data_IF_784716259269
#
_entry.id   IF_784716259269
#
_cell.length_a   1.000
_cell.length_b   1.000
_cell.length_c   1.000
_cell.angle_alpha   90.00
_cell.angle_beta   90.00
_cell.angle_gamma   90.00
#
_symmetry.space_group_name_H-M   'P 1'
#
loop_
_entity.id
_entity.type
_entity.pdbx_description
1 polymer ?
#
# COMPACT_ATOMS: atom_id res chain seq x y z
N UNK A 1 -13.69 33.66 5.39
CA UNK A 1 -12.86 33.24 6.40
C UNK A 1 -13.97 32.77 7.20
N UNK A 2 -13.56 31.01 7.86
CA UNK A 2 -14.01 30.30 9.08
C UNK A 2 -12.92 28.78 8.64
N UNK A 3 -11.75 29.26 9.30
CA UNK A 3 -10.77 28.26 9.17
C UNK A 3 -11.27 27.47 11.01
N UNK A 4 -11.77 26.60 10.91
CA UNK A 4 -11.31 25.58 11.72
C UNK A 4 -9.88 24.85 12.54
N UNK A 5 -10.12 25.41 13.67
CA UNK A 5 -8.42 25.73 14.50
C UNK A 5 -8.06 24.30 14.56
N UNK A 6 -8.89 22.74 14.51
CA UNK A 6 -8.18 21.92 15.46
C UNK A 6 -8.33 21.04 14.46
N UNK A 7 -7.82 20.48 13.12
CA UNK A 7 -7.45 19.43 12.09
C UNK A 7 -7.33 17.95 12.20
N UNK A 8 -8.55 17.31 12.39
CA UNK A 8 -8.99 16.46 12.76
C UNK A 8 -8.54 15.29 11.43
N UNK A 9 -7.72 14.72 12.00
CA UNK A 9 -6.90 13.57 10.43
C UNK A 9 -8.08 12.57 10.20
N UNK A 10 -7.95 12.50 9.02
CA UNK A 10 -8.55 11.13 8.58
C UNK A 10 -7.26 10.11 8.81
N UNK A 11 -7.97 8.68 8.37
CA UNK A 11 -7.37 7.69 8.52
C UNK A 11 -6.94 6.97 7.33
N UNK A 12 -6.10 6.93 6.53
CA UNK A 12 -5.81 5.59 5.80
C UNK A 12 -5.40 4.42 5.90
N UNK A 13 -5.70 3.10 5.80
CA UNK A 13 -5.38 2.08 5.96
C UNK A 13 -4.81 1.21 4.70
N UNK A 14 -3.09 0.47 4.67
CA UNK A 14 -3.15 -0.11 3.45
C UNK A 14 -2.83 -1.70 3.64
N UNK A 15 -2.65 -2.40 2.92
CA UNK A 15 -2.24 -3.63 2.77
C UNK A 15 -2.32 -4.18 1.40
N UNK A 16 -1.36 -5.23 1.41
CA UNK A 16 -1.20 -5.94 0.04
C UNK A 16 -1.39 -7.76 0.36
N UNK A 17 -1.79 -8.23 -0.22
CA UNK A 17 -2.32 -9.69 -0.20
C UNK A 17 -1.74 -10.73 -1.67
N UNK A 18 -1.07 -12.18 -1.29
CA UNK A 18 -1.06 -12.53 -2.59
C UNK A 18 -1.59 -14.30 -1.95
N UNK A 19 -2.69 -14.33 -3.09
CA UNK A 19 -3.35 -15.89 -2.36
C UNK A 19 -3.33 -16.23 -3.81
N UNK A 20 -3.52 -17.88 -3.96
CA UNK A 20 -2.95 -18.51 -5.28
C UNK A 20 -2.31 -17.76 -6.30
N UNK A 21 -1.00 -17.12 -6.43
CA UNK A 21 -0.41 -16.29 -7.14
C UNK A 21 -0.92 -14.88 -7.78
N UNK A 22 -1.97 -14.59 -7.09
CA UNK A 22 -2.97 -13.44 -7.39
C UNK A 22 -2.75 -12.54 -6.51
N UNK A 23 -2.33 -11.31 -6.89
CA UNK A 23 -1.60 -9.75 -6.04
C UNK A 23 -2.83 -9.26 -6.10
N UNK A 24 -2.98 -8.87 -4.68
CA UNK A 24 -4.54 -7.10 -4.25
C UNK A 24 -3.73 -6.66 -3.71
N UNK A 25 -4.01 -5.32 -3.92
CA UNK A 25 -3.91 -4.15 -2.95
C UNK A 25 -5.30 -3.67 -2.12
N UNK A 26 -5.07 -3.23 -1.30
CA UNK A 26 -6.52 -2.80 -0.04
C UNK A 26 -5.94 -1.70 0.40
N UNK A 27 -7.14 -0.55 0.35
CA UNK A 27 -7.22 0.74 0.68
C UNK A 27 -8.36 1.27 1.39
N UNK A 28 -8.27 1.57 2.32
CA UNK A 28 -9.49 1.68 3.24
C UNK A 28 -9.06 3.81 3.63
N UNK A 29 -9.95 4.45 3.83
CA UNK A 29 -10.22 5.87 4.57
C UNK A 29 -11.29 5.75 5.38
N UNK A 30 -10.88 6.06 6.59
CA UNK A 30 -11.58 6.47 7.55
C UNK A 30 -11.97 7.65 8.28
N UNK A 31 -12.94 7.47 8.79
CA UNK A 31 -13.70 8.56 9.54
C UNK A 31 -13.05 8.52 10.58
N UNK A 32 -13.03 9.66 11.44
CA UNK A 32 -12.69 9.76 13.12
C UNK A 32 -13.53 8.84 13.86
N UNK A 33 -14.74 8.71 13.54
CA UNK A 33 -16.09 7.93 13.84
C UNK A 33 -15.55 6.33 13.44
N UNK A 34 -15.09 6.08 13.06
CA UNK A 34 -14.30 5.01 12.60
C UNK A 34 -15.50 4.39 10.92
N UNK A 35 -16.40 5.31 10.45
CA UNK A 35 -17.20 5.42 8.87
C UNK A 35 -15.93 5.22 8.35
N UNK A 36 -16.69 4.29 6.92
CA UNK A 36 -15.34 4.21 5.64
C UNK A 36 -15.88 5.02 5.06
N UNK A 37 -15.39 6.43 5.05
CA UNK A 37 -15.71 7.28 3.91
C UNK A 37 -15.36 6.98 2.40
N UNK A 38 -14.50 5.95 2.08
CA UNK A 38 -14.48 5.02 0.74
C UNK A 38 -13.39 3.53 0.78
N UNK A 39 -13.19 3.32 0.37
CA UNK A 39 -11.97 2.11 -0.18
C UNK A 39 -11.84 1.43 -1.40
N UNK A 40 -10.50 1.04 -1.42
CA UNK A 40 -10.58 0.31 -2.74
C UNK A 40 -10.09 -1.20 -2.89
N UNK A 41 -10.10 -2.05 -3.51
CA UNK A 41 -9.59 -3.29 -3.88
C UNK A 41 -9.33 -3.06 -5.30
N UNK A 42 -7.44 -3.10 -5.07
CA UNK A 42 -7.10 -3.27 -6.58
C UNK A 42 -6.23 -4.30 -6.75
N UNK A 43 -6.75 -5.37 -8.09
CA UNK A 43 -5.89 -6.27 -8.59
C UNK A 43 -4.54 -5.63 -9.26
N UNK A 44 -3.47 -6.57 -9.07
CA UNK A 44 -1.97 -6.04 -9.46
C UNK A 44 -2.17 -7.23 -10.39
N UNK A 45 -1.00 -7.10 -11.55
CA UNK A 45 -0.46 -8.48 -12.20
C UNK A 45 -0.01 -9.47 -11.29
N UNK A 46 0.28 -10.70 -11.73
CA UNK A 46 0.69 -11.86 -11.03
C UNK A 46 2.42 -11.87 -10.28
N UNK A 47 3.16 -11.18 -11.07
CA UNK A 47 4.32 -10.92 -10.99
C UNK A 47 4.90 -9.80 -9.53
N UNK A 48 3.52 -8.73 -9.60
CA UNK A 48 3.64 -7.80 -8.19
C UNK A 48 4.55 -8.62 -7.38
N UNK A 49 5.07 -7.81 -6.36
CA UNK A 49 5.66 -8.16 -5.12
C UNK A 49 4.57 -7.56 -3.99
N UNK A 50 4.62 -8.13 -2.92
CA UNK A 50 3.37 -7.37 -1.62
C UNK A 50 4.28 -6.11 -1.38
N UNK A 51 5.33 -6.37 -1.41
CA UNK A 51 6.00 -5.00 -1.09
C UNK A 51 5.62 -3.43 -1.66
N UNK A 52 5.43 -4.14 -3.46
CA UNK A 52 5.35 -2.86 -3.83
C UNK A 52 3.56 -2.87 -4.20
N UNK A 53 2.82 -4.18 -4.03
CA UNK A 53 1.08 -3.95 -3.60
C UNK A 53 1.08 -3.29 -2.28
N UNK A 54 1.48 -3.38 -0.97
CA UNK A 54 1.50 -2.32 -0.08
C UNK A 54 1.72 -0.92 -0.37
N UNK A 55 2.93 -0.80 -0.93
CA UNK A 55 3.85 0.66 -1.04
C UNK A 55 2.54 1.58 -2.39
N UNK A 56 2.12 0.87 -3.04
CA UNK A 56 0.79 1.17 -3.71
C UNK A 56 -0.21 2.54 -3.69
N UNK A 57 -0.12 3.28 -2.60
CA UNK A 57 -1.19 3.58 -1.84
C UNK A 57 -1.37 4.94 -2.24
N UNK A 58 -0.12 6.01 -2.91
CA UNK A 58 0.07 7.33 -3.03
C UNK A 58 -0.38 7.57 -4.66
N UNK A 59 -1.13 6.68 -5.50
CA UNK A 59 -1.69 7.19 -6.74
C UNK A 59 -3.07 7.98 -6.54
N UNK A 60 -3.19 7.90 -4.91
CA UNK A 60 -4.40 8.74 -4.37
C UNK A 60 -4.13 9.83 -4.26
N UNK A 61 -3.13 10.80 -4.56
CA UNK A 61 -3.26 12.06 -4.13
C UNK A 61 -3.11 12.25 -2.70
N UNK A 62 -2.18 13.85 -2.24
CA UNK A 62 -2.06 13.62 -0.99
C UNK A 62 -3.05 14.44 -0.46
N UNK A 63 -3.28 13.41 0.96
CA UNK A 63 -4.22 14.00 1.60
C UNK A 63 -3.43 14.51 2.83
N UNK A 64 -4.01 15.52 3.85
CA UNK A 64 -4.10 15.77 4.92
C UNK A 64 -4.23 14.85 6.05
N UNK A 65 -3.70 13.49 5.88
CA UNK A 65 -4.28 12.52 6.42
C UNK A 65 -3.08 11.83 6.80
N UNK A 66 -4.08 10.77 7.79
CA UNK A 66 -2.23 10.01 8.57
C UNK A 66 -2.49 8.81 7.96
N UNK A 67 -1.74 8.30 7.63
CA UNK A 67 -1.64 6.83 6.80
C UNK A 67 -1.00 5.80 7.80
N UNK A 68 -1.26 4.73 7.86
CA UNK A 68 -1.14 3.58 8.75
C UNK A 68 -0.47 2.74 7.19
N UNK A 69 0.59 2.27 7.39
CA UNK A 69 1.56 1.53 6.21
C UNK A 69 2.00 -0.18 7.23
N UNK A 70 2.06 -0.77 6.12
CA UNK A 70 3.07 -1.66 6.33
C UNK A 70 4.90 -1.63 6.62
N UNK A 71 5.23 -2.26 7.90
CA UNK A 71 6.66 -2.13 8.79
C UNK A 71 7.27 -2.36 7.77
N UNK A 72 7.39 -3.16 6.42
CA UNK A 72 8.55 -3.68 5.50
C UNK A 72 8.44 -2.08 4.41
N UNK A 73 8.04 -1.27 4.09
CA UNK A 73 7.44 0.11 3.54
C UNK A 73 7.84 0.96 4.39
N UNK A 74 7.62 0.84 5.46
CA UNK A 74 7.91 2.40 6.40
C UNK A 74 9.60 1.91 6.49
N UNK A 75 9.98 0.60 6.98
CA UNK A 75 11.76 0.47 7.00
C UNK A 75 12.22 0.83 5.81
N UNK A 76 11.87 0.24 4.36
CA UNK A 76 12.42 0.72 3.29
C UNK A 76 12.43 2.22 3.03
N UNK A 77 11.45 3.33 3.60
CA UNK A 77 11.15 4.46 3.71
C UNK A 77 12.65 4.99 4.40
N UNK A 78 13.26 4.75 5.99
CA UNK A 78 13.48 5.37 6.44
C UNK A 78 15.45 4.36 6.25
N UNK A 79 15.62 4.00 5.42
CA UNK A 79 16.94 3.16 5.00
C UNK A 79 17.48 3.77 3.44
N UNK A 80 18.14 4.82 4.12
CA UNK A 80 18.89 5.72 2.80
C UNK A 80 19.41 4.65 1.80
N UNK A 81 19.96 3.89 1.95
CA UNK A 81 20.48 2.76 0.99
C UNK A 81 19.41 2.34 -0.03
N UNK A 82 18.02 2.01 0.13
CA UNK A 82 17.05 1.49 -0.31
C UNK A 82 16.89 2.59 -1.55
N UNK A 83 17.18 1.98 -3.03
CA UNK A 83 16.89 2.89 -3.99
C UNK A 83 16.25 2.33 -5.30
N UNK A 84 15.06 1.09 -4.50
CA UNK A 84 14.47 1.04 -5.76
C UNK A 84 13.17 1.95 -6.19
N UNK A 85 12.91 1.98 -7.40
CA UNK A 85 12.10 3.10 -8.30
C UNK A 85 10.30 3.32 -7.29
N UNK A 86 9.94 2.25 -6.76
CA UNK A 86 8.74 3.06 -5.51
C UNK A 86 9.46 3.04 -4.35
N UNK A 87 10.13 2.76 -3.99
CA UNK A 87 10.46 3.65 -2.44
C UNK A 87 11.22 5.04 -3.03
N UNK A 88 11.61 5.57 -3.80
CA UNK A 88 12.41 6.47 -4.34
C UNK A 88 10.94 7.57 -4.69
N UNK A 89 9.92 7.42 -5.64
CA UNK A 89 8.75 7.40 -5.96
C UNK A 89 8.26 8.34 -4.60
N UNK A 90 7.71 6.96 -3.47
CA UNK A 90 7.53 7.57 -2.16
C UNK A 90 7.71 8.60 -1.61
N UNK A 91 9.45 8.59 -1.07
CA UNK A 91 9.91 10.03 -0.71
C UNK A 91 9.80 11.23 -1.69
N UNK A 92 9.89 11.23 -3.17
CA UNK A 92 9.28 12.21 -3.68
C UNK A 92 7.84 13.17 -3.08
N UNK A 93 7.01 11.76 -3.07
CA UNK A 93 5.89 12.51 -2.74
C UNK A 93 5.63 12.96 -1.00
N UNK A 94 6.37 12.15 -0.48
CA UNK A 94 6.30 12.77 1.46
C UNK A 94 6.89 13.94 1.13
N UNK A 95 8.03 14.37 0.33
CA UNK A 95 9.08 15.61 0.34
C UNK A 95 7.97 16.91 -0.48
N UNK A 96 7.27 16.68 -0.94
CA UNK A 96 6.15 17.51 -1.46
C UNK A 96 4.92 17.76 0.08
N UNK A 97 4.97 17.02 0.31
CA UNK A 97 3.59 16.61 1.06
C UNK A 97 3.80 16.18 2.91
N UNK A 98 4.75 17.31 3.48
CA UNK A 98 5.41 17.05 4.29
C UNK A 98 4.02 17.43 5.84
N UNK A 99 2.72 17.48 5.63
CA UNK A 99 1.75 16.91 6.39
C UNK A 99 1.52 15.36 6.83
N UNK A 100 1.89 14.36 5.45
CA UNK A 100 1.57 13.12 5.65
C UNK A 100 2.18 12.68 6.81
N UNK A 101 1.55 12.16 7.83
CA UNK A 101 2.30 11.57 8.78
C UNK A 101 1.72 10.16 8.77
N UNK A 102 3.57 9.42 8.54
CA UNK A 102 3.22 7.51 8.23
C UNK A 102 3.52 6.74 9.65
N UNK A 103 2.70 5.80 9.71
CA UNK A 103 2.59 5.17 10.75
C UNK A 103 2.65 3.33 10.75
N UNK A 104 3.02 2.85 11.62
CA UNK A 104 2.64 0.85 11.09
C UNK A 104 1.93 0.74 12.08
N UNK A 105 1.18 -0.19 12.20
CA UNK A 105 0.33 -1.39 13.33
C UNK A 105 0.63 -2.79 13.02
N UNK A 106 -0.04 -3.38 14.04
CA UNK A 106 0.57 -4.89 13.99
C UNK A 106 -0.78 -5.06 13.05
N UNK A 107 -0.51 -6.43 11.90
CA UNK A 107 -1.13 -6.54 12.04
C UNK A 107 -1.64 -7.95 12.58
N UNK A 108 -3.39 -8.87 12.26
CA UNK A 108 -4.38 -9.07 12.78
C UNK A 108 -4.39 -9.36 14.30
N UNK A 109 -4.51 -7.82 15.02
CA UNK A 109 -4.57 -7.50 16.34
C UNK A 109 -5.73 -6.82 16.53
N UNK A 110 -6.86 -6.75 15.83
CA UNK A 110 -8.06 -6.20 16.19
C UNK A 110 -8.24 -4.82 15.67
N UNK A 111 -7.36 -4.13 14.73
CA UNK A 111 -7.19 -2.79 14.46
C UNK A 111 -8.26 -2.69 13.51
N UNK A 112 -9.40 -2.33 13.55
CA UNK A 112 -10.34 -2.40 12.49
C UNK A 112 -10.44 -2.25 10.82
N UNK A 113 -9.76 -0.75 11.61
CA UNK A 113 -8.95 -0.03 9.40
C UNK A 113 -7.91 -1.19 9.31
N UNK A 114 -7.09 -1.76 9.76
CA UNK A 114 -6.30 -2.69 9.09
C UNK A 114 -6.87 -4.05 8.87
N UNK A 115 -7.95 -4.57 9.21
CA UNK A 115 -8.48 -5.84 8.79
C UNK A 115 -9.08 -5.36 7.81
N UNK A 116 -9.85 -4.32 7.74
CA UNK A 116 -10.48 -4.24 6.63
C UNK A 116 -9.90 -3.71 5.54
N UNK A 117 -8.38 -3.46 5.12
CA UNK A 117 -7.33 -3.04 4.15
C UNK A 117 -7.38 -4.59 3.83
N UNK A 118 -6.92 -5.31 4.55
CA UNK A 118 -6.40 -6.80 4.62
C UNK A 118 -7.69 -7.53 4.22
N UNK A 119 -8.74 -7.57 4.10
CA UNK A 119 -9.97 -8.07 3.54
C UNK A 119 -10.15 -7.22 2.07
N UNK A 120 -10.11 -6.02 2.23
CA UNK A 120 -9.90 -5.47 0.52
C UNK A 120 -8.99 -5.85 -0.23
N UNK A 121 -7.32 -6.17 0.36
CA UNK A 121 -6.57 -6.93 -0.34
C UNK A 121 -6.84 -8.21 -0.86
N UNK A 122 -7.24 -8.96 -0.15
CA UNK A 122 -8.10 -10.20 -0.20
C UNK A 122 -8.82 -10.45 -1.39
N UNK A 123 -9.70 -9.75 -1.18
CA UNK A 123 -11.20 -9.74 -2.15
C UNK A 123 -10.44 -9.34 -3.71
N UNK A 124 -9.49 -8.58 -3.83
CA UNK A 124 -8.74 -7.96 -4.98
C UNK A 124 -8.10 -9.11 -5.50
N UNK A 125 -7.65 -10.45 -4.73
CA UNK A 125 -6.86 -11.26 -5.35
C UNK A 125 -8.27 -12.25 -6.20
N UNK A 126 -9.37 -11.92 -5.99
CA UNK A 126 -10.63 -12.48 -6.37
C UNK A 126 -10.52 -12.65 -7.87
N UNK A 127 -10.92 -10.86 -7.94
CA UNK A 127 -11.25 -10.00 -9.08
C UNK A 127 -10.40 -10.93 -10.49
N UNK A 128 -11.24 -11.02 -11.36
CA UNK A 128 -10.64 -12.13 -13.07
C UNK A 128 -9.44 -10.91 -13.64
N UNK A 129 -10.15 -9.79 -13.88
CA UNK A 129 -9.25 -8.66 -14.50
C UNK A 129 -8.54 -7.88 -13.79
N UNK A 130 -7.39 -7.68 -14.38
CA UNK A 130 -6.19 -7.18 -13.74
C UNK A 130 -6.82 -5.02 -13.64
N UNK A 131 -6.63 -4.52 -12.66
CA UNK A 131 -6.71 -3.26 -12.75
C UNK A 131 -5.71 -2.57 -12.71
N UNK A 132 -4.07 -2.83 -12.53
CA UNK A 132 -3.05 -2.21 -12.47
C UNK A 132 -1.92 -3.27 -12.94
N UNK A 133 -1.09 -2.96 -14.12
CA UNK A 133 0.16 -3.68 -14.60
C UNK A 133 0.99 -2.87 -13.83
N UNK A 134 1.60 -3.43 -12.78
CA UNK A 134 3.07 -2.81 -12.13
C UNK A 134 4.09 -3.10 -13.00
N UNK A 135 5.05 -2.50 -13.28
CA UNK A 135 6.47 -2.84 -14.11
C UNK A 135 7.00 -4.05 -13.50
N UNK A 136 7.28 -5.18 -13.76
CA UNK A 136 7.70 -6.54 -13.49
C UNK A 136 9.07 -5.84 -12.87
N UNK A 137 9.30 -6.37 -11.74
CA UNK A 137 10.64 -6.23 -10.54
C UNK A 137 11.32 -7.01 -11.11
N UNK A 138 12.69 -6.52 -11.84
CA UNK A 138 14.55 -7.00 -11.76
C UNK A 138 14.52 -8.37 -11.34
N UNK A 139 14.31 -8.52 -9.96
CA UNK A 139 14.04 -9.75 -8.85
C UNK A 139 13.28 -10.91 -9.56
N UNK A 140 12.10 -10.45 -9.68
CA UNK A 140 11.28 -11.61 -10.19
C UNK A 140 11.76 -12.04 -11.75
N UNK A 141 12.37 -11.31 -12.91
CA UNK A 141 12.84 -11.14 -14.15
C UNK A 141 14.05 -12.65 -13.20
N UNK A 142 15.01 -12.06 -12.39
CA UNK A 142 16.24 -13.23 -12.01
C UNK A 142 15.58 -14.49 -11.32
N UNK A 143 14.46 -14.11 -10.39
CA UNK A 143 14.41 -15.61 -9.90
C UNK A 143 13.68 -16.54 -11.06
N UNK A 144 13.05 -16.30 -12.14
CA UNK A 144 12.02 -17.06 -13.10
C UNK A 144 13.30 -17.18 -13.65
N UNK A 145 14.52 -16.87 -14.44
CA UNK A 145 15.30 -17.23 -14.92
C UNK A 145 16.48 -19.09 -14.52
N UNK A 146 16.46 -18.18 -12.99
CA UNK A 146 16.95 -19.36 -12.34
C UNK A 146 16.27 -20.69 -11.91
N UNK A 147 15.09 -20.18 -11.87
CA UNK A 147 14.18 -21.72 -11.52
C UNK A 147 14.01 -22.44 -13.15
N UNK A 148 14.27 -22.13 -14.69
CA UNK A 148 14.04 -22.51 -15.59
C UNK A 148 15.65 -22.94 -15.82
N UNK A 149 16.45 -22.55 -15.50
CA UNK A 149 17.94 -22.83 -15.50
C UNK A 149 18.34 -24.14 -14.86
N UNK A 150 17.52 -24.30 -13.82
CA UNK A 150 17.51 -25.44 -12.96
C UNK A 150 16.87 -26.85 -13.31
N UNK A 151 16.57 -26.77 -14.29
CA UNK A 151 15.75 -28.08 -15.22
C UNK A 151 16.49 -28.37 -16.23
#
# INVERSE_FOLDING_TARGET
>A
MNSDPNGRFKKIFTDGSKLNGRVGSGIVCLSEARDIIWKEEIRLNDETSIFVAEAMQFKFGPTKEKIVISRSVLMALESHKNHSEVIMKLRNILLVNQQIKLNWVRAHFGIYGNELADLSAKNATTKEDVDIKVKIPKSWIKNQLNLTMLQ
#
